data_IF_147503460309
#
_entry.id   IF_147503460309
#
_cell.length_a   1.000
_cell.length_b   1.000
_cell.length_c   1.000
_cell.angle_alpha   90.00
_cell.angle_beta   90.00
_cell.angle_gamma   90.00
#
_symmetry.space_group_name_H-M   'P 1'
#
loop_
_entity.id
_entity.type
_entity.pdbx_description
1 polymer ?
#
# COMPACT_ATOMS: atom_id res chain seq x y z
N UNK A 1 11.39 -33.84 19.68
CA UNK A 1 12.03 -33.47 18.53
C UNK A 1 11.02 -31.83 18.35
N UNK A 2 11.34 -30.69 17.72
CA UNK A 2 10.83 -29.38 17.27
C UNK A 2 11.75 -28.28 17.17
N UNK A 3 12.77 -28.83 16.20
CA UNK A 3 13.25 -27.78 15.35
C UNK A 3 12.19 -26.81 14.77
N UNK A 4 11.98 -25.63 14.95
CA UNK A 4 10.79 -24.80 14.93
C UNK A 4 11.09 -24.33 13.79
N UNK A 5 10.42 -25.67 12.69
CA UNK A 5 10.06 -24.66 10.79
C UNK A 5 8.64 -23.78 11.02
N UNK A 6 8.78 -22.89 10.52
CA UNK A 6 7.57 -22.07 10.86
C UNK A 6 6.96 -22.99 9.85
N UNK A 7 5.08 -22.49 10.05
CA UNK A 7 4.35 -23.23 9.24
C UNK A 7 4.61 -23.09 7.94
N UNK A 8 3.93 -23.82 6.59
CA UNK A 8 3.82 -24.47 5.42
C UNK A 8 3.30 -23.65 4.87
N UNK A 9 2.73 -23.02 3.97
CA UNK A 9 1.75 -22.08 3.50
C UNK A 9 0.75 -22.95 3.26
N UNK A 10 0.96 -24.55 2.76
CA UNK A 10 -0.45 -25.83 2.95
C UNK A 10 -0.67 -25.53 4.16
N UNK A 11 -0.13 -25.80 4.86
CA UNK A 11 -0.91 -25.68 6.78
C UNK A 11 -1.83 -24.43 7.24
N UNK A 12 -0.99 -23.56 6.91
CA UNK A 12 -1.89 -22.08 6.90
C UNK A 12 -2.87 -21.84 5.95
N UNK A 13 -3.05 -21.81 4.67
CA UNK A 13 -4.08 -22.34 3.52
C UNK A 13 -5.42 -23.22 4.38
N UNK A 14 -4.68 -24.35 4.76
CA UNK A 14 -6.08 -25.14 5.25
C UNK A 14 -6.69 -25.11 6.58
N UNK A 15 -6.13 -24.32 7.74
CA UNK A 15 -6.15 -23.86 8.98
C UNK A 15 -7.54 -22.48 8.38
N UNK A 16 -6.76 -21.79 7.22
CA UNK A 16 -7.63 -20.63 7.19
C UNK A 16 -9.27 -21.19 6.68
N UNK A 17 -8.85 -22.26 5.58
CA UNK A 17 -10.48 -22.75 5.04
C UNK A 17 -10.87 -23.48 5.91
N UNK A 18 -10.41 -24.36 7.27
CA UNK A 18 -11.69 -24.97 8.22
C UNK A 18 -12.18 -23.70 8.52
N UNK A 19 -11.42 -22.76 9.31
CA UNK A 19 -11.75 -21.68 9.92
C UNK A 19 -12.76 -20.58 9.56
N UNK A 20 -13.12 -20.72 8.33
CA UNK A 20 -14.18 -19.92 6.91
C UNK A 20 -14.86 -21.38 6.39
N UNK A 21 -14.80 -22.63 7.18
CA UNK A 21 -15.98 -23.53 7.01
C UNK A 21 -15.51 -24.56 5.62
N UNK A 22 -15.28 -23.93 4.58
CA UNK A 22 -14.09 -24.22 3.30
C UNK A 22 -12.99 -23.69 2.69
N UNK A 23 -12.88 -24.60 1.93
CA UNK A 23 -11.90 -23.74 1.26
C UNK A 23 -12.62 -22.65 0.22
N UNK A 24 -13.64 -23.11 -0.58
CA UNK A 24 -14.78 -22.20 -1.60
C UNK A 24 -15.09 -21.11 -0.42
N UNK A 25 -15.20 -21.14 0.64
CA UNK A 25 -15.72 -19.80 1.56
C UNK A 25 -14.37 -19.13 2.03
N UNK A 26 -13.07 -19.62 2.45
CA UNK A 26 -12.12 -18.68 2.40
C UNK A 26 -11.96 -18.41 0.47
N UNK A 27 -11.95 -19.21 -0.61
CA UNK A 27 -11.47 -18.68 -1.69
C UNK A 27 -12.42 -17.10 -1.96
N UNK A 28 -13.49 -17.16 -1.85
CA UNK A 28 -14.47 -16.13 -1.78
C UNK A 28 -14.04 -14.60 -1.01
N UNK A 29 -13.53 -14.87 -0.11
CA UNK A 29 -13.03 -13.92 1.04
C UNK A 29 -11.39 -13.17 -0.02
N UNK A 30 -11.15 -13.92 -0.25
CA UNK A 30 -9.30 -14.30 -0.39
C UNK A 30 -9.86 -12.71 -1.93
N UNK A 31 -9.53 -11.80 -1.99
CA UNK A 31 -9.79 -10.00 -2.84
C UNK A 31 -9.18 -10.76 -4.34
N UNK A 32 -9.67 -10.96 -5.31
CA UNK A 32 -9.74 -11.55 -6.49
C UNK A 32 -7.89 -10.93 -6.68
N UNK A 33 -7.09 -12.03 -6.81
CA UNK A 33 -7.03 -13.08 -8.23
C UNK A 33 -5.63 -13.92 -7.63
N UNK A 34 -5.43 -15.43 -8.38
CA UNK A 34 -4.45 -16.29 -8.75
C UNK A 34 -4.31 -16.68 -9.95
N UNK A 35 -2.97 -15.86 -10.38
CA UNK A 35 -2.49 -16.53 -11.66
C UNK A 35 -1.19 -17.36 -11.99
N UNK A 36 -1.86 -18.15 -12.65
CA UNK A 36 -1.46 -20.43 -12.23
C UNK A 36 -2.79 -20.68 -12.63
N UNK A 37 -2.97 -21.84 -12.29
CA UNK A 37 -4.37 -22.50 -12.84
C UNK A 37 -6.07 -22.01 -12.01
N UNK A 38 -5.56 -20.84 -12.02
CA UNK A 38 -6.69 -19.07 -11.91
C UNK A 38 -7.52 -19.47 -11.04
N UNK A 39 -8.54 -17.91 -10.27
CA UNK A 39 -9.61 -17.44 -10.65
C UNK A 39 -9.39 -15.99 -10.37
N UNK A 40 -10.29 -15.37 -11.20
CA UNK A 40 -10.60 -14.07 -11.72
C UNK A 40 -11.95 -13.84 -12.09
N UNK A 41 -12.64 -12.37 -11.81
CA UNK A 41 -13.79 -11.64 -12.42
C UNK A 41 -13.49 -10.01 -12.12
N UNK A 42 -12.66 -9.35 -12.63
CA UNK A 42 -13.02 -8.33 -12.62
C UNK A 42 -11.54 -7.19 -13.02
N UNK A 43 -12.10 -6.16 -14.11
CA UNK A 43 -11.25 -5.75 -14.86
C UNK A 43 -10.54 -4.75 -14.01
N UNK A 44 -10.59 -4.05 -13.10
CA UNK A 44 -9.98 -3.49 -11.95
C UNK A 44 -8.63 -4.22 -11.49
N UNK A 45 -8.23 -6.07 -11.33
CA UNK A 45 -7.29 -6.50 -11.44
C UNK A 45 -6.42 -6.99 -13.21
N UNK A 46 -6.51 -6.41 -13.94
CA UNK A 46 -5.61 -6.64 -14.87
C UNK A 46 -4.68 -4.89 -15.06
N UNK A 47 -4.79 -3.92 -14.31
CA UNK A 47 -3.95 -3.09 -14.32
C UNK A 47 -2.69 -3.32 -13.70
N UNK A 48 -1.48 -3.61 -13.71
CA UNK A 48 -0.20 -3.55 -13.49
C UNK A 48 -0.29 -2.38 -13.11
N UNK A 49 0.93 -2.02 -12.05
CA UNK A 49 1.15 -1.21 -11.47
C UNK A 49 1.71 0.31 -12.92
N UNK A 50 2.19 -0.36 -13.64
CA UNK A 50 2.35 -0.03 -14.18
C UNK A 50 2.03 0.77 -15.70
N UNK A 51 0.81 0.11 -15.47
CA UNK A 51 -0.58 1.02 -16.69
C UNK A 51 -1.05 2.62 -15.81
N UNK A 52 -0.60 2.35 -14.45
CA UNK A 52 -1.71 3.59 -14.20
C UNK A 52 -0.74 4.92 -14.24
N UNK A 53 -1.36 5.92 -14.79
CA UNK A 53 -0.87 7.10 -14.50
C UNK A 53 -0.46 7.49 -13.00
N UNK A 54 0.86 8.36 -13.07
CA UNK A 54 1.49 8.56 -11.94
C UNK A 54 0.41 9.76 -10.81
N UNK A 55 -0.45 10.04 -11.61
CA UNK A 55 -1.60 10.97 -10.76
C UNK A 55 -2.62 9.90 -9.96
N UNK A 56 -2.81 8.99 -10.79
CA UNK A 56 -3.49 7.62 -9.72
C UNK A 56 -2.51 6.98 -8.63
N UNK A 57 -1.51 6.87 -8.46
CA UNK A 57 -0.35 6.88 -7.33
C UNK A 57 -0.45 8.03 -6.45
N UNK A 58 -0.59 9.16 -6.81
CA UNK A 58 -0.66 10.52 -5.97
C UNK A 58 -1.62 10.23 -5.59
N UNK A 59 -3.19 10.06 -6.00
CA UNK A 59 -4.77 9.72 -5.75
C UNK A 59 -4.57 8.70 -4.66
N UNK A 60 -3.40 7.78 -4.82
CA UNK A 60 -4.08 6.22 -3.68
C UNK A 60 -2.94 6.60 -2.62
N UNK A 61 -2.00 7.26 -2.69
CA UNK A 61 -1.21 7.73 -1.90
C UNK A 61 -1.67 9.01 -0.90
N UNK A 62 -2.36 10.27 -1.03
CA UNK A 62 -2.68 11.06 -0.70
C UNK A 62 -4.44 10.34 0.14
N UNK A 63 -5.34 9.71 -0.18
CA UNK A 63 -6.38 8.25 0.01
C UNK A 63 -5.97 7.93 1.32
N UNK A 64 -4.84 7.45 1.26
CA UNK A 64 -4.40 6.54 2.45
C UNK A 64 -4.17 7.47 3.76
N UNK A 65 -3.14 8.94 3.27
CA UNK A 65 -3.25 9.24 4.34
C UNK A 65 -4.13 10.18 5.09
N UNK A 66 -5.25 10.60 4.13
CA UNK A 66 -6.56 10.79 4.81
C UNK A 66 -7.61 9.50 5.81
N UNK A 67 -7.58 8.30 4.99
CA UNK A 67 -7.67 7.22 5.80
C UNK A 67 -6.93 7.38 7.06
N UNK A 68 -6.06 7.87 7.38
CA UNK A 68 -5.09 7.27 8.79
C UNK A 68 -5.66 8.38 9.76
N UNK A 69 -6.05 7.50 11.19
CA UNK A 69 -6.79 7.74 11.73
C UNK A 69 -8.15 8.49 11.66
N UNK A 70 -8.58 8.01 10.28
CA UNK A 70 -10.31 9.04 10.22
C UNK A 70 -11.33 7.96 9.76
N UNK A 71 -12.69 8.19 9.83
CA UNK A 71 -13.42 7.59 9.04
C UNK A 71 -13.32 7.87 8.14
N UNK A 72 -13.00 6.50 7.72
CA UNK A 72 -13.21 5.54 6.53
C UNK A 72 -14.28 5.95 5.77
N UNK A 73 -14.99 5.89 5.52
CA UNK A 73 -16.57 6.30 5.00
C UNK A 73 -16.45 7.77 4.60
N UNK A 74 -16.41 8.64 5.30
CA UNK A 74 -16.05 10.23 5.31
C UNK A 74 -15.00 10.70 4.27
N UNK A 75 -14.01 10.01 4.23
CA UNK A 75 -13.07 9.88 2.84
C UNK A 75 -13.63 9.68 1.78
N UNK A 76 -14.18 8.27 1.56
CA UNK A 76 -14.93 7.79 0.36
C UNK A 76 -15.83 9.00 -0.18
N UNK A 77 -16.55 9.32 0.75
CA UNK A 77 -17.73 10.44 0.70
C UNK A 77 -17.37 11.81 0.00
N UNK A 78 -16.45 12.22 0.39
CA UNK A 78 -15.54 13.69 0.05
C UNK A 78 -14.75 13.23 -1.65
N UNK A 79 -14.18 11.96 -1.48
CA UNK A 79 -13.29 11.77 -2.58
C UNK A 79 -13.63 12.30 -3.61
N UNK A 80 -14.80 12.21 -4.55
CA UNK A 80 -14.88 12.97 -5.62
C UNK A 80 -14.07 14.82 -5.60
N UNK A 81 -14.84 15.31 -4.34
CA UNK A 81 -14.68 16.70 -4.02
C UNK A 81 -13.01 16.57 -4.31
N UNK A 82 -12.23 15.54 -3.14
CA UNK A 82 -10.60 15.49 -3.56
C UNK A 82 -10.36 15.69 -5.02
N UNK A 83 -10.39 15.06 -6.01
CA UNK A 83 -10.45 14.69 -6.80
C UNK A 83 -10.49 16.27 -8.32
N UNK A 84 -11.63 16.58 -7.69
CA UNK A 84 -11.95 17.99 -8.21
C UNK A 84 -11.01 18.92 -8.14
N UNK A 85 -11.37 19.16 -6.39
CA UNK A 85 -10.29 20.20 -5.86
C UNK A 85 -8.86 20.12 -6.48
N UNK A 86 -7.80 18.88 -6.46
CA UNK A 86 -6.54 18.67 -6.56
C UNK A 86 -6.41 18.16 -8.18
N UNK A 87 -7.07 18.95 -9.05
CA UNK A 87 -6.81 18.99 -10.47
C UNK A 87 -6.64 17.49 -10.82
N UNK A 88 -7.64 16.04 -10.19
CA UNK A 88 -7.83 14.84 -10.41
C UNK A 88 -6.23 14.35 -10.24
N UNK A 89 -5.42 15.00 -9.10
CA UNK A 89 -3.69 14.67 -8.85
C UNK A 89 -2.86 14.71 -10.19
N UNK A 90 -3.16 15.46 -11.08
CA UNK A 90 -2.23 15.99 -12.16
C UNK A 90 -0.94 16.31 -11.57
N UNK A 91 0.39 15.84 -11.41
CA UNK A 91 1.81 15.92 -11.33
C UNK A 91 1.97 17.56 -11.02
N UNK A 92 2.00 17.77 -12.41
CA UNK A 92 2.62 19.13 -12.40
C UNK A 92 1.86 20.89 -12.29
N UNK A 93 0.16 20.13 -12.28
CA UNK A 93 -0.54 21.62 -11.60
C UNK A 93 -0.46 20.94 -10.44
N UNK A 94 -0.66 20.57 -9.26
CA UNK A 94 0.27 20.01 -8.07
C UNK A 94 1.86 20.82 -7.70
N UNK A 95 2.49 20.98 -8.53
CA UNK A 95 3.63 21.66 -8.68
C UNK A 95 3.66 22.93 -8.59
N UNK A 96 2.65 23.49 -9.56
CA UNK A 96 2.44 24.80 -9.66
C UNK A 96 1.68 25.60 -8.93
N UNK A 97 0.98 24.81 -8.18
CA UNK A 97 0.02 25.27 -7.01
C UNK A 97 1.37 26.14 -5.72
N UNK A 98 0.75 27.22 -5.78
CA UNK A 98 1.07 28.60 -4.89
C UNK A 98 0.73 27.68 -3.27
N UNK A 99 1.18 27.95 -2.25
CA UNK A 99 1.20 27.80 -0.97
C UNK A 99 -0.35 28.51 -0.30
N UNK A 100 -0.38 29.71 -0.76
CA UNK A 100 -1.48 30.42 -0.10
C UNK A 100 -2.43 29.80 -1.05
N UNK A 101 -2.58 29.30 -2.15
CA UNK A 101 -3.77 28.50 -2.73
C UNK A 101 -4.17 27.32 -1.95
N UNK A 102 -3.00 26.37 -1.65
CA UNK A 102 -3.06 24.76 -0.94
C UNK A 102 -3.79 24.96 0.13
N UNK A 103 -3.37 26.34 1.38
CA UNK A 103 -3.58 26.59 2.40
C UNK A 103 -5.27 27.11 2.22
N UNK A 104 -5.69 27.91 1.46
CA UNK A 104 -7.35 28.25 0.98
C UNK A 104 -8.25 26.73 0.86
N UNK A 105 -7.28 25.82 0.04
CA UNK A 105 -7.99 24.52 -0.81
C UNK A 105 -7.98 23.53 1.04
N UNK A 106 -7.52 23.80 1.40
CA UNK A 106 -7.63 23.10 2.65
C UNK A 106 -8.27 23.57 4.01
N UNK A 107 -8.45 25.04 4.00
CA UNK A 107 -10.19 25.58 4.60
C UNK A 107 -11.39 25.04 3.92
N UNK A 108 -11.26 24.21 2.42
CA UNK A 108 -12.61 24.26 2.25
C UNK A 108 -13.32 23.09 2.86
N UNK A 109 -14.67 23.40 3.33
CA UNK A 109 -15.62 22.27 3.64
C UNK A 109 -16.38 20.98 2.66
N UNK A 110 -15.42 20.94 1.80
CA UNK A 110 -15.67 20.05 0.95
C UNK A 110 -14.47 18.92 0.82
N UNK A 111 -14.18 19.11 1.38
CA UNK A 111 -12.47 18.48 1.41
C UNK A 111 -12.49 18.24 3.32
N UNK A 112 -11.95 17.29 3.70
CA UNK A 112 -11.35 17.06 5.22
C UNK A 112 -10.39 18.19 6.06
N UNK A 113 -10.51 18.91 6.24
CA UNK A 113 -10.28 20.36 6.26
C UNK A 113 -8.80 19.73 7.63
N UNK A 114 -7.85 19.49 6.70
CA UNK A 114 -6.22 19.12 7.61
C UNK A 114 -5.19 19.60 6.36
N UNK A 115 -4.88 20.92 7.09
CA UNK A 115 -3.78 21.29 6.15
C UNK A 115 -2.43 20.71 6.29
N UNK A 116 -1.87 19.87 7.33
CA UNK A 116 -0.89 19.31 7.41
C UNK A 116 -0.88 17.70 6.74
N UNK A 117 -2.53 17.43 6.40
CA UNK A 117 -2.49 16.41 5.41
C UNK A 117 -2.48 16.90 3.92
N UNK A 118 -3.00 17.75 3.55
CA UNK A 118 -3.02 18.77 2.25
C UNK A 118 -1.71 18.95 1.72
N UNK A 119 -1.01 19.54 2.90
CA UNK A 119 -0.05 19.79 2.19
C UNK A 119 1.39 18.35 1.75
N UNK A 120 0.86 17.52 1.93
CA UNK A 120 1.63 16.23 1.87
C UNK A 120 1.46 15.84 0.09
N UNK A 121 0.59 16.33 -0.18
CA UNK A 121 -0.27 15.94 -1.40
C UNK A 121 1.15 17.14 -2.66
N UNK A 122 1.56 18.36 -2.58
CA UNK A 122 2.51 18.60 -3.31
C UNK A 122 3.97 18.05 -3.03
N UNK A 123 4.23 17.93 -1.62
CA UNK A 123 5.59 17.36 -1.16
C UNK A 123 5.81 15.68 -1.75
N UNK A 124 4.26 14.94 -1.37
CA UNK A 124 4.57 13.45 -2.29
C UNK A 124 4.31 13.91 -3.79
N UNK A 125 3.54 15.10 -4.67
CA UNK A 125 3.86 14.86 -6.29
C UNK A 125 5.86 15.06 -6.76
N UNK A 126 6.51 15.96 -5.80
CA UNK A 126 7.75 16.40 -6.09
C UNK A 126 8.68 15.34 -5.73
N UNK A 127 7.80 14.17 -5.03
CA UNK A 127 9.07 13.16 -4.70
C UNK A 127 8.83 12.18 -5.80
N UNK A 128 7.65 11.77 -6.53
CA UNK A 128 7.24 11.29 -7.35
C UNK A 128 8.26 12.02 -9.29
N UNK A 129 7.82 13.46 -9.04
CA UNK A 129 8.47 14.29 -10.19
C UNK A 129 9.85 13.99 -10.11
N UNK A 130 10.50 14.10 -8.79
CA UNK A 130 12.15 13.97 -9.20
C UNK A 130 12.28 12.48 -9.12
N UNK A 131 12.06 11.22 -8.99
CA UNK A 131 12.03 10.09 -9.52
C UNK A 131 11.91 9.63 -11.35
N UNK A 132 10.89 10.91 -11.66
CA UNK A 132 10.79 11.14 -12.86
C UNK A 132 11.84 11.99 -13.46
N UNK A 133 12.23 12.77 -13.60
CA UNK A 133 13.70 13.50 -14.25
C UNK A 133 14.86 12.65 -13.46
N UNK A 134 15.01 11.92 -12.42
CA UNK A 134 16.36 10.62 -12.17
C UNK A 134 16.70 10.00 -13.23
N UNK A 135 15.86 9.15 -13.31
CA UNK A 135 15.85 7.68 -13.54
C UNK A 135 14.54 7.33 -15.32
N UNK A 136 14.40 9.00 -15.58
CA UNK A 136 13.42 9.22 -16.66
C UNK A 136 12.37 7.46 -17.18
N UNK A 137 11.74 7.66 -16.14
CA UNK A 137 10.71 6.38 -16.11
C UNK A 137 9.81 7.44 -15.45
N UNK A 138 8.07 6.48 -15.26
CA UNK A 138 7.21 6.91 -14.88
C UNK A 138 7.09 6.38 -12.96
N UNK A 139 6.48 7.49 -12.20
CA UNK A 139 6.49 6.75 -11.08
C UNK A 139 5.80 5.09 -10.47
N UNK A 140 5.10 5.30 -11.66
CA UNK A 140 3.88 3.97 -11.62
C UNK A 140 5.30 3.01 -12.01
N UNK A 141 5.89 3.31 -13.40
CA UNK A 141 6.91 2.20 -13.27
C UNK A 141 7.99 1.77 -12.73
N UNK A 142 8.64 2.75 -11.94
CA UNK A 142 9.53 2.92 -10.17
C UNK A 142 9.03 1.87 -9.47
N UNK A 143 7.56 1.94 -9.22
CA UNK A 143 6.52 0.67 -8.19
C UNK A 143 6.93 -0.24 -9.07
N UNK A 144 6.75 0.03 -10.11
CA UNK A 144 6.26 -1.93 -10.75
C UNK A 144 7.16 -2.78 -10.82
N UNK A 145 8.57 -1.92 -11.27
CA UNK A 145 10.00 -2.38 -11.39
C UNK A 145 10.89 -2.75 -9.96
N UNK A 146 10.05 -2.32 -8.73
CA UNK A 146 10.52 -2.65 -7.38
C UNK A 146 10.42 -3.99 -7.31
N UNK A 147 11.41 -4.94 -6.38
CA UNK A 147 11.64 -6.57 -6.37
C UNK A 147 10.31 -6.42 -5.41
N UNK A 148 9.42 -7.82 -5.78
CA UNK A 148 8.55 -7.86 -4.46
C UNK A 148 8.84 -8.74 -3.30
N UNK A 149 10.70 -9.35 -3.28
CA UNK A 149 11.35 -9.97 -2.47
C UNK A 149 12.17 -8.71 -1.50
N UNK A 150 12.16 -7.53 -2.24
CA UNK A 150 12.22 -6.33 -0.95
C UNK A 150 11.25 -5.21 -0.98
N UNK A 151 9.79 -5.83 -1.05
CA UNK A 151 9.10 -4.76 -0.52
C UNK A 151 9.38 -3.47 0.20
N UNK A 152 9.60 -4.53 1.66
CA UNK A 152 10.55 -3.37 2.74
C UNK A 152 11.52 -2.54 2.49
N UNK A 153 12.19 -2.55 1.06
CA UNK A 153 12.88 -1.49 0.71
C UNK A 153 12.36 -0.67 0.50
N UNK A 154 11.48 -0.83 -0.35
CA UNK A 154 9.92 0.20 -1.23
C UNK A 154 9.26 0.81 -0.42
N UNK A 155 8.84 0.82 1.30
CA UNK A 155 8.40 1.07 2.07
C UNK A 155 9.58 2.28 2.95
N UNK A 156 10.58 1.29 2.84
CA UNK A 156 11.92 2.32 3.32
C UNK A 156 11.92 3.76 2.41
N UNK A 157 12.17 3.66 1.11
CA UNK A 157 12.00 4.58 0.21
C UNK A 157 10.99 5.79 0.55
N UNK A 158 9.76 5.17 0.45
CA UNK A 158 8.46 5.77 0.19
C UNK A 158 8.22 6.57 1.92
N UNK A 159 9.01 6.06 2.85
CA UNK A 159 9.01 6.64 4.51
C UNK A 159 9.91 7.88 4.25
N UNK A 160 11.14 7.40 3.41
CA UNK A 160 12.60 8.42 3.71
C UNK A 160 12.28 9.91 2.59
N UNK A 161 11.55 9.57 1.62
CA UNK A 161 11.12 10.66 0.49
C UNK A 161 10.20 11.15 0.72
N UNK A 162 9.29 10.51 0.80
CA UNK A 162 7.87 11.08 0.96
C UNK A 162 7.25 11.49 2.30
N UNK A 163 6.05 12.17 2.12
CA UNK A 163 5.30 13.05 3.35
C UNK A 163 4.13 11.73 4.25
N UNK A 164 4.43 11.55 5.29
CA UNK A 164 3.21 10.82 5.92
C UNK A 164 3.26 8.96 5.26
N UNK A 165 3.97 8.75 4.61
CA UNK A 165 3.50 7.46 3.82
C UNK A 165 4.38 6.13 4.59
N UNK A 166 5.17 6.75 5.68
CA UNK A 166 5.60 5.48 6.71
C UNK A 166 4.53 4.43 7.40
N UNK A 167 4.69 3.75 7.81
CA UNK A 167 4.40 2.91 9.24
C UNK A 167 2.91 1.84 8.08
N UNK A 168 2.15 1.57 8.24
CA UNK A 168 0.83 1.11 7.41
C UNK A 168 0.49 1.61 6.05
N UNK A 169 1.06 3.24 6.44
CA UNK A 169 0.44 3.77 5.16
C UNK A 169 0.89 3.95 3.73
N UNK A 170 1.95 3.49 3.41
CA UNK A 170 2.52 3.16 2.08
C UNK A 170 2.62 1.26 1.82
N UNK A 171 2.43 0.47 2.16
CA UNK A 171 1.69 -0.81 2.08
C UNK A 171 0.46 -0.79 1.89
N UNK A 172 -0.74 -0.02 2.77
CA UNK A 172 -2.31 -0.13 2.24
C UNK A 172 -2.45 0.82 1.24
N UNK A 173 -1.39 2.08 0.76
CA UNK A 173 -1.68 2.17 -0.69
C UNK A 173 -1.14 1.45 -1.83
N UNK A 174 -0.03 0.80 -1.64
CA UNK A 174 0.48 0.04 -2.31
C UNK A 174 -0.06 -1.27 -2.98
N UNK A 175 -1.03 -1.90 -1.60
CA UNK A 175 -1.55 -2.41 -1.73
C UNK A 175 -2.80 -2.05 -2.63
N UNK A 176 -3.74 -1.12 -2.36
CA UNK A 176 -4.58 -0.66 -3.27
C UNK A 176 -4.76 0.16 -4.51
N UNK A 177 -3.29 0.14 -5.15
CA UNK A 177 -2.67 0.01 -6.49
C UNK A 177 -2.17 -1.42 -7.01
N UNK A 178 -2.57 -2.38 -6.61
CA UNK A 178 -2.21 -4.17 -6.97
C UNK A 178 -0.89 -4.13 -6.77
N UNK A 179 0.20 -3.25 -6.42
CA UNK A 179 1.85 -3.73 -5.60
C UNK A 179 1.70 -4.69 -4.46
N UNK A 180 1.90 -6.33 -5.14
CA UNK A 180 2.28 -7.18 -4.25
C UNK A 180 2.85 -6.79 -3.22
N UNK A 181 2.31 -6.76 -1.62
CA UNK A 181 2.68 -6.16 -0.35
C UNK A 181 2.14 -7.17 0.81
N UNK A 182 3.03 -7.51 1.98
CA UNK A 182 1.99 -7.50 2.90
C UNK A 182 1.62 -6.24 3.94
N UNK A 183 0.57 -6.76 4.63
CA UNK A 183 0.18 -5.77 5.83
C UNK A 183 0.34 -6.11 7.08
N UNK A 184 1.17 -5.97 8.31
CA UNK A 184 1.62 -5.80 9.50
C UNK A 184 0.25 -4.99 10.17
N UNK A 185 -0.95 -6.10 10.43
CA UNK A 185 -1.80 -5.97 11.21
C UNK A 185 -1.75 -6.63 12.50
N UNK A 186 -2.58 -6.84 13.06
CA UNK A 186 -2.49 -6.66 14.79
C UNK A 186 -2.60 -8.41 14.80
N UNK A 187 -3.19 -9.08 13.85
CA UNK A 187 -3.58 -9.96 13.34
C UNK A 187 -2.23 -11.06 12.96
N UNK A 188 -1.29 -10.23 11.84
CA UNK A 188 -0.42 -10.66 11.34
C UNK A 188 0.67 -10.72 12.26
N UNK A 189 1.16 -9.69 13.03
CA UNK A 189 2.17 -9.49 14.00
C UNK A 189 1.84 -10.50 15.08
N UNK A 190 0.69 -10.67 15.29
CA UNK A 190 0.16 -11.95 16.44
C UNK A 190 0.68 -13.48 16.12
N UNK A 191 0.39 -13.27 14.45
CA UNK A 191 0.84 -14.92 13.91
C UNK A 191 2.89 -15.44 14.20
N UNK A 192 3.30 -13.84 13.25
CA UNK A 192 4.22 -14.12 13.20
C UNK A 192 5.21 -13.60 14.76
N UNK A 193 4.94 -13.54 15.65
CA UNK A 193 5.24 -14.04 17.36
C UNK A 193 4.94 -15.39 17.86
N UNK A 194 3.72 -15.71 17.51
CA UNK A 194 3.45 -17.51 17.82
C UNK A 194 4.35 -17.72 17.23
N UNK A 195 4.89 -18.05 15.82
CA UNK A 195 5.24 -18.94 14.84
C UNK A 195 7.11 -18.69 15.21
N UNK A 196 7.41 -17.37 16.24
CA UNK A 196 8.65 -17.17 16.44
C UNK A 196 10.10 -16.91 15.20
N UNK A 197 9.02 -15.79 14.20
CA UNK A 197 9.74 -15.41 12.92
C UNK A 197 10.26 -13.92 13.62
N UNK A 198 9.81 -13.34 14.62
CA UNK A 198 10.38 -11.78 15.14
C UNK A 198 10.08 -11.97 16.63
N UNK A 199 10.59 -11.29 17.47
CA UNK A 199 10.90 -11.47 18.65
C UNK A 199 11.00 -10.10 19.19
N UNK A 200 11.46 -8.88 18.33
CA UNK A 200 11.70 -7.71 18.94
C UNK A 200 10.47 -6.63 18.29
N UNK A 201 11.30 -5.05 18.14
CA UNK A 201 9.96 -3.91 17.34
C UNK A 201 9.55 -4.54 16.24
N UNK A 202 8.27 -4.60 15.62
CA UNK A 202 7.55 -4.60 14.10
C UNK A 202 8.42 -4.18 13.72
N UNK A 203 8.71 -2.71 13.64
CA UNK A 203 9.12 -1.55 12.75
C UNK A 203 10.86 -2.01 12.76
N UNK A 204 11.49 -2.75 13.69
CA UNK A 204 12.93 -2.90 13.67
C UNK A 204 13.58 -3.12 12.41
N UNK A 205 14.62 -3.02 11.40
CA UNK A 205 15.24 -3.72 10.52
C UNK A 205 15.23 -5.04 10.32
N UNK A 206 15.79 -5.72 11.78
CA UNK A 206 15.71 -7.20 12.04
C UNK A 206 14.44 -7.90 11.68
N UNK A 207 13.54 -7.19 11.98
CA UNK A 207 12.02 -7.87 12.15
C UNK A 207 11.68 -7.80 10.96
N UNK A 208 11.99 -6.43 9.77
CA UNK A 208 10.96 -6.48 8.47
C UNK A 208 11.78 -7.16 7.59
N UNK A 209 13.01 -7.58 7.99
CA UNK A 209 14.17 -8.82 7.24
C UNK A 209 13.49 -9.84 7.39
N UNK A 210 13.57 -10.57 8.87
CA UNK A 210 13.22 -11.52 8.85
C UNK A 210 11.57 -11.87 8.38
N UNK A 211 10.65 -10.79 8.23
CA UNK A 211 9.13 -10.99 7.79
C UNK A 211 9.48 -10.97 6.14
N UNK A 212 10.44 -10.49 5.80
CA UNK A 212 10.12 -10.23 3.99
C UNK A 212 10.41 -11.70 3.93
N UNK A 213 11.23 -12.12 4.79
CA UNK A 213 12.20 -13.43 4.42
C UNK A 213 10.72 -14.44 4.62
N UNK A 214 10.30 -14.69 5.12
CA UNK A 214 9.41 -15.19 5.73
C UNK A 214 8.04 -15.40 4.37
N UNK A 215 7.59 -13.89 4.17
CA UNK A 215 6.62 -13.72 3.12
C UNK A 215 7.26 -14.41 1.65
N UNK A 216 8.34 -13.96 1.44
CA UNK A 216 9.41 -14.49 0.39
C UNK A 216 9.12 -16.38 0.32
N UNK A 217 9.49 -16.63 1.34
CA UNK A 217 9.25 -18.35 1.36
C UNK A 217 8.11 -19.03 0.76
N UNK A 218 6.64 -18.35 1.79
CA UNK A 218 5.41 -18.47 1.38
C UNK A 218 4.84 -18.42 0.46
N UNK A 219 5.24 -17.50 -0.55
CA UNK A 219 4.94 -16.82 -2.11
C UNK A 219 5.96 -18.08 -2.63
N UNK A 220 7.08 -18.97 -2.38
CA UNK A 220 7.41 -20.05 -3.18
C UNK A 220 7.21 -20.92 -3.17
N UNK A 221 5.57 -21.02 -1.67
CA UNK A 221 5.83 -22.23 -1.44
C UNK A 221 3.84 -22.66 -1.80
N UNK A 222 3.09 -21.37 -2.60
CA UNK A 222 1.87 -21.12 -3.03
C UNK A 222 1.95 -21.41 -4.84
#
# INVERSE_FOLDING_TARGET
MNLNNPETFKALFKRAAERKGSVRALEVLLGKKILGKKLLDDTAAQQYVAELSDDRILAAFTKQIFKSGFVWRVVENKWPDFEEHFFNFNIEKMLMMPEEMLERKAADPKIIRNYNKVKTIKANAQMMFDITMDKNISFAQFINDWPSEDIIGLWAYLKKHGQRLGGNTGPYALRLLGKDTFILSSDVEAYLRAQQIIDGGLQSKKSLTAIQAHFNKLKTES
#
